data_IF_509965972997
#
_entry.id   IF_509965972997
#
_cell.length_a   1.000
_cell.length_b   1.000
_cell.length_c   1.000
_cell.angle_alpha   90.00
_cell.angle_beta   90.00
_cell.angle_gamma   90.00
#
_symmetry.space_group_name_H-M   'P 1'
#
loop_
_entity.id
_entity.type
_entity.pdbx_description
1 polymer ?
#
# COMPACT_ATOMS: atom_id res chain seq x y z
N UNK A 1 15.18 0.17 -35.54
CA UNK A 1 14.33 -0.69 -35.05
C UNK A 1 15.54 -1.25 -33.77
N UNK A 2 15.14 -0.30 -32.92
CA UNK A 2 15.70 -0.91 -31.65
C UNK A 2 15.52 -1.81 -30.85
N UNK A 3 16.04 -3.06 -30.82
CA UNK A 3 16.09 -4.29 -30.37
C UNK A 3 15.85 -3.71 -28.52
N UNK A 4 14.54 -3.52 -28.29
CA UNK A 4 14.67 -3.73 -26.66
C UNK A 4 14.72 -4.88 -26.05
N UNK A 5 16.21 -5.41 -25.22
CA UNK A 5 16.37 -6.26 -24.29
C UNK A 5 15.93 -5.77 -22.65
N UNK A 6 15.43 -4.31 -23.00
CA UNK A 6 14.83 -3.65 -21.65
C UNK A 6 13.68 -3.10 -21.72
N UNK A 7 12.47 -3.29 -20.21
CA UNK A 7 11.11 -3.09 -20.55
C UNK A 7 11.11 -1.75 -20.52
N UNK A 8 9.66 -1.25 -20.90
CA UNK A 8 9.55 0.43 -20.58
C UNK A 8 8.93 0.43 -19.07
N UNK A 9 9.98 1.05 -18.62
CA UNK A 9 10.10 1.24 -17.28
C UNK A 9 8.76 2.76 -17.03
N UNK A 10 7.66 2.04 -16.20
CA UNK A 10 6.57 3.16 -15.87
C UNK A 10 7.07 3.19 -14.33
N UNK A 11 6.92 4.49 -14.09
CA UNK A 11 7.21 5.19 -12.20
C UNK A 11 6.00 5.41 -12.16
N UNK A 12 5.13 4.74 -11.07
CA UNK A 12 3.64 5.16 -10.67
C UNK A 12 3.97 5.17 -9.44
N UNK A 13 3.41 6.58 -9.19
CA UNK A 13 3.03 7.46 -8.05
C UNK A 13 1.67 8.24 -7.75
N UNK A 14 1.80 8.16 -6.63
CA UNK A 14 -0.08 9.12 -6.07
C UNK A 14 0.51 9.35 -4.40
N UNK A 15 -0.56 10.65 -4.38
CA UNK A 15 -1.01 10.71 -2.60
C UNK A 15 -1.22 9.21 -2.46
N UNK A 16 -1.73 9.61 -1.15
CA UNK A 16 -2.59 8.71 0.15
C UNK A 16 -3.61 8.54 -0.38
N UNK A 17 -4.16 7.30 -0.62
CA UNK A 17 -5.63 6.57 -0.45
C UNK A 17 -6.19 7.43 -2.34
N UNK A 18 -5.45 7.51 -3.18
CA UNK A 18 -5.50 7.91 -4.65
C UNK A 18 -6.15 6.63 -5.10
N UNK A 19 -5.33 5.68 -5.21
CA UNK A 19 -5.48 4.32 -5.76
C UNK A 19 -4.39 3.98 -6.59
N UNK A 20 -3.59 4.45 -6.16
CA UNK A 20 -1.85 3.85 -7.00
C UNK A 20 -2.05 2.33 -6.80
N UNK A 21 -2.06 1.42 -6.15
CA UNK A 21 -2.02 -0.02 -5.89
C UNK A 21 -3.52 -0.73 -7.08
N UNK A 22 -4.18 0.66 -7.11
CA UNK A 22 -5.86 -0.35 -7.96
C UNK A 22 -4.93 0.05 -9.30
N UNK A 23 -4.51 0.64 -9.73
CA UNK A 23 -3.91 1.29 -11.17
C UNK A 23 -2.98 0.19 -11.31
N UNK A 24 -1.79 0.18 -10.40
CA UNK A 24 -0.73 -0.90 -10.25
C UNK A 24 -1.52 -2.38 -10.80
N UNK A 25 -2.59 -2.69 -10.45
CA UNK A 25 -2.76 -3.98 -10.59
C UNK A 25 -3.56 -4.03 -11.75
N UNK A 26 -4.37 -2.72 -12.30
CA UNK A 26 -4.56 -2.82 -13.54
C UNK A 26 -3.80 -3.03 -14.71
N UNK A 27 -2.67 -2.27 -14.47
CA UNK A 27 -1.18 -3.00 -15.47
C UNK A 27 -0.48 -3.91 -15.14
N UNK A 28 -1.00 -4.71 -14.02
CA UNK A 28 -0.41 -5.96 -14.06
C UNK A 28 -1.10 -7.09 -15.45
N UNK A 29 -3.02 -6.42 -14.81
CA UNK A 29 -3.42 -7.32 -15.69
C UNK A 29 -3.48 -7.02 -17.26
N UNK A 30 -2.78 -6.08 -17.41
CA UNK A 30 -2.22 -5.86 -19.12
C UNK A 30 -1.01 -6.53 -19.30
N UNK A 31 -0.43 -6.92 -18.62
CA UNK A 31 0.89 -7.72 -18.61
C UNK A 31 2.11 -7.54 -18.41
N UNK A 32 1.87 -6.24 -17.32
CA UNK A 32 2.84 -5.60 -16.68
C UNK A 32 4.12 -6.02 -15.57
N UNK A 33 5.18 -6.25 -15.31
CA UNK A 33 5.73 -6.67 -14.53
C UNK A 33 5.92 -5.71 -13.39
N UNK A 34 4.88 -5.82 -12.33
CA UNK A 34 4.81 -4.90 -11.55
C UNK A 34 5.68 -4.87 -10.07
N UNK A 35 6.19 -3.78 -9.49
CA UNK A 35 7.68 -3.72 -8.82
C UNK A 35 7.11 -2.94 -7.55
N UNK A 36 6.38 -3.54 -6.15
CA UNK A 36 6.19 -2.57 -5.24
C UNK A 36 7.33 -1.93 -4.52
N UNK A 37 7.72 -0.99 -4.57
CA UNK A 37 8.79 -0.09 -4.02
C UNK A 37 8.81 -0.13 -2.37
N UNK A 38 7.64 0.18 -2.51
CA UNK A 38 7.03 0.76 -0.87
C UNK A 38 7.56 -0.79 0.19
N UNK A 39 6.79 -2.22 -0.93
CA UNK A 39 7.62 -3.32 0.09
C UNK A 39 9.21 -3.43 0.12
N UNK A 40 9.55 -3.35 -0.87
CA UNK A 40 11.26 -3.23 -0.87
C UNK A 40 11.82 -2.96 0.35
N UNK A 41 11.22 -1.26 0.93
CA UNK A 41 11.65 -0.57 1.63
C UNK A 41 11.56 -1.78 2.87
N UNK A 42 10.25 -2.12 3.23
CA UNK A 42 9.44 -2.64 4.28
C UNK A 42 10.90 -4.10 4.44
N UNK A 43 11.55 -4.79 3.68
CA UNK A 43 11.85 -5.88 3.26
C UNK A 43 13.38 -5.43 3.65
N UNK A 44 14.15 -4.49 2.99
CA UNK A 44 15.42 -3.69 3.60
C UNK A 44 15.70 -3.85 4.97
N UNK A 45 14.53 -3.28 5.74
CA UNK A 45 14.63 -3.18 7.17
C UNK A 45 14.73 -4.45 8.09
N UNK A 46 14.31 -5.19 8.12
CA UNK A 46 14.50 -6.67 8.47
C UNK A 46 15.18 -6.86 9.25
N UNK A 47 15.72 -7.68 10.68
CA UNK A 47 15.96 -7.71 11.43
C UNK A 47 17.74 -7.91 10.91
N UNK A 48 18.29 -8.01 11.13
CA UNK A 48 19.97 -8.96 10.68
C UNK A 48 20.19 -7.82 9.35
N UNK A 49 19.85 -7.23 9.02
CA UNK A 49 20.09 -6.79 7.33
C UNK A 49 21.14 -5.39 7.79
N UNK A 50 21.78 -4.98 6.62
CA UNK A 50 22.75 -3.51 6.71
C UNK A 50 21.78 -2.58 7.02
N UNK A 51 20.81 -2.60 6.30
CA UNK A 51 19.77 -1.24 6.41
C UNK A 51 18.95 -1.03 8.11
N UNK A 52 18.92 -2.24 8.81
CA UNK A 52 18.67 -2.08 10.16
C UNK A 52 19.76 -1.47 11.44
N UNK A 53 20.64 -2.44 10.81
CA UNK A 53 21.90 -2.11 11.25
C UNK A 53 22.57 -0.40 11.60
N UNK A 54 22.30 0.30 10.19
CA UNK A 54 22.37 1.82 9.57
C UNK A 54 21.58 2.73 11.25
N UNK A 55 20.16 1.92 10.93
CA UNK A 55 19.08 2.72 11.23
C UNK A 55 18.87 2.33 12.77
N UNK A 56 19.88 1.30 13.80
CA UNK A 56 20.43 1.18 14.91
C UNK A 56 21.56 2.04 15.25
N UNK A 57 22.31 2.30 14.43
CA UNK A 57 23.14 2.88 14.77
C UNK A 57 23.00 4.91 14.74
N UNK A 58 22.18 5.52 13.71
CA UNK A 58 21.70 6.06 13.59
C UNK A 58 20.59 6.71 14.69
N UNK A 59 19.72 5.81 14.93
CA UNK A 59 18.56 6.15 15.93
C UNK A 59 18.21 5.57 17.65
N UNK A 60 19.50 4.61 17.57
CA UNK A 60 19.35 3.90 18.93
C UNK A 60 18.84 2.50 18.63
N UNK A 61 19.05 1.70 19.96
CA UNK A 61 18.22 0.29 19.86
C UNK A 61 16.89 0.51 20.16
N UNK A 62 16.33 1.85 20.60
CA UNK A 62 15.38 1.92 20.97
C UNK A 62 14.42 1.91 20.12
N UNK A 63 14.57 1.79 18.91
CA UNK A 63 13.93 1.71 17.27
C UNK A 63 13.06 0.57 17.57
N UNK A 64 14.04 -0.40 18.32
CA UNK A 64 13.57 -2.04 17.79
C UNK A 64 12.97 -2.86 18.95
N UNK A 65 12.53 -3.71 18.45
CA UNK A 65 11.45 -4.58 19.21
C UNK A 65 12.65 -5.92 19.62
N UNK A 66 11.96 -6.28 20.64
CA UNK A 66 12.55 -7.96 21.03
C UNK A 66 13.27 -8.43 20.18
N UNK A 67 12.97 -8.72 20.00
CA UNK A 67 12.73 -9.90 18.52
C UNK A 67 13.73 -9.08 17.50
N UNK A 68 14.51 -7.65 17.23
CA UNK A 68 15.26 -7.52 16.38
C UNK A 68 14.64 -6.20 15.54
N UNK A 69 13.51 -6.62 15.19
CA UNK A 69 12.81 -5.74 14.12
C UNK A 69 12.91 -4.35 14.68
N UNK A 70 12.18 -3.63 13.25
CA UNK A 70 12.33 -2.01 13.45
C UNK A 70 11.01 -2.02 14.02
N UNK A 71 11.25 -1.41 15.27
CA UNK A 71 9.53 -0.56 15.40
C UNK A 71 8.96 0.52 14.82
N UNK A 72 8.20 0.37 13.58
CA UNK A 72 7.92 1.09 12.71
C UNK A 72 6.97 2.28 13.48
N UNK A 73 6.21 2.15 14.26
CA UNK A 73 5.63 3.18 14.78
C UNK A 73 6.20 3.80 15.65
N UNK A 74 7.35 3.52 16.19
CA UNK A 74 7.85 4.42 17.26
C UNK A 74 9.34 4.83 16.26
N UNK A 75 9.81 4.07 15.06
CA UNK A 75 10.54 4.57 14.14
C UNK A 75 9.98 6.34 13.26
N UNK A 76 8.78 5.73 13.39
CA UNK A 76 7.62 7.26 12.72
C UNK A 76 7.49 7.95 13.54
N UNK A 77 6.91 8.07 14.37
CA UNK A 77 7.60 8.86 15.69
C UNK A 77 8.23 9.82 15.80
N UNK A 78 10.00 9.55 15.69
CA UNK A 78 10.81 10.08 15.65
C UNK A 78 11.01 11.36 14.21
N UNK A 79 10.78 10.47 13.32
CA UNK A 79 11.57 10.79 12.08
C UNK A 79 10.50 11.74 11.59
N UNK A 80 9.39 11.74 12.15
CA UNK A 80 8.25 12.69 11.48
C UNK A 80 8.34 13.89 12.21
N UNK A 81 8.86 13.68 13.49
CA UNK A 81 8.76 15.12 14.67
C UNK A 81 10.40 15.87 13.98
N UNK A 82 11.08 15.28 13.38
CA UNK A 82 12.31 16.02 12.51
C UNK A 82 12.69 15.72 11.65
N UNK A 83 12.64 16.79 10.54
CA UNK A 83 12.78 16.85 9.20
C UNK A 83 14.91 16.24 8.62
N UNK A 84 15.02 16.34 10.06
CA UNK A 84 16.52 16.07 9.72
C UNK A 84 16.78 14.23 10.11
N UNK A 85 15.82 14.05 11.03
CA UNK A 85 15.79 12.35 11.24
C UNK A 85 15.36 12.05 10.24
N UNK A 86 14.38 12.61 9.48
CA UNK A 86 13.67 11.69 7.83
C UNK A 86 14.47 12.08 6.84
N UNK A 87 15.05 12.80 6.79
CA UNK A 87 16.54 12.44 5.68
C UNK A 87 17.63 11.56 6.00
N UNK A 88 17.71 11.14 7.10
CA UNK A 88 19.13 10.37 7.31
C UNK A 88 17.82 8.98 7.49
N UNK A 89 16.80 8.95 7.67
CA UNK A 89 16.19 7.64 7.39
C UNK A 89 15.98 7.36 5.79
N UNK A 90 15.89 8.11 5.07
CA UNK A 90 15.77 8.20 3.36
C UNK A 90 17.12 8.21 3.02
N UNK A 91 18.05 8.23 3.36
CA UNK A 91 19.46 8.19 3.05
C UNK A 91 20.05 7.08 2.90
N UNK A 92 19.49 6.27 4.27
CA UNK A 92 19.90 5.03 4.73
C UNK A 92 19.17 3.94 4.33
N UNK A 93 17.61 3.64 3.77
CA UNK A 93 16.88 3.36 3.10
C UNK A 93 16.69 3.19 1.80
N UNK A 94 16.64 4.59 0.90
CA UNK A 94 16.58 4.54 -0.87
C UNK A 94 17.41 4.11 -1.98
N UNK A 95 19.20 4.23 -1.38
CA UNK A 95 19.42 3.30 -2.32
C UNK A 95 19.53 2.15 -2.52
N UNK A 96 19.49 1.25 -1.24
CA UNK A 96 19.09 -0.17 -1.42
C UNK A 96 18.00 -0.49 -1.78
N UNK A 97 16.94 0.31 -1.82
CA UNK A 97 15.48 0.32 -2.30
C UNK A 97 15.69 0.61 -3.82
N UNK A 98 16.39 1.39 -4.39
CA UNK A 98 16.85 2.04 -5.50
C UNK A 98 17.05 0.60 -6.47
N UNK A 99 18.63 0.42 -5.77
CA UNK A 99 19.53 -0.78 -6.51
C UNK A 99 18.54 -2.47 -6.38
N UNK A 100 17.83 -2.40 -5.34
CA UNK A 100 16.66 -3.51 -5.50
C UNK A 100 15.82 -3.45 -6.93
N UNK A 101 15.07 -2.00 -6.87
CA UNK A 101 14.36 -1.87 -7.84
C UNK A 101 14.85 -2.25 -9.26
N UNK A 102 16.32 -1.68 -9.53
CA UNK A 102 16.76 -2.04 -10.74
C UNK A 102 17.17 -3.31 -10.87
N UNK A 103 17.65 -4.23 -10.25
CA UNK A 103 17.94 -5.22 -10.07
C UNK A 103 16.81 -6.44 -10.62
N UNK A 104 15.40 -5.58 -10.32
CA UNK A 104 14.27 -6.05 -10.62
C UNK A 104 13.98 -6.25 -11.45
N UNK A 105 13.86 -4.78 -12.14
CA UNK A 105 13.82 -4.16 -13.40
C UNK A 105 14.35 -5.22 -14.79
N UNK A 106 15.43 -5.15 -14.31
CA UNK A 106 15.95 -6.05 -15.27
C UNK A 106 16.00 -7.45 -15.47
N UNK A 107 15.51 -7.82 -14.54
CA UNK A 107 15.02 -9.65 -14.62
C UNK A 107 13.25 -9.16 -14.89
N UNK A 108 12.86 -8.62 -15.31
CA UNK A 108 11.55 -8.71 -15.70
C UNK A 108 11.42 -9.11 -17.42
N UNK A 109 10.47 -10.25 -17.75
CA UNK A 109 10.79 -10.65 -19.24
C UNK A 109 9.44 -9.92 -19.84
N UNK A 110 8.89 -9.06 -19.17
CA UNK A 110 7.86 -8.42 -19.49
C UNK A 110 8.22 -7.33 -20.42
N UNK A 111 7.38 -6.91 -21.51
CA UNK A 111 7.81 -5.60 -22.35
C UNK A 111 7.66 -4.35 -21.87
N UNK A 112 7.03 -4.24 -20.73
CA UNK A 112 7.03 -3.17 -19.59
C UNK A 112 7.00 -3.70 -17.99
N UNK A 113 7.98 -3.01 -17.44
CA UNK A 113 7.80 -2.88 -15.64
C UNK A 113 7.41 -1.53 -15.32
N UNK A 114 6.55 -1.76 -14.21
CA UNK A 114 6.37 -0.54 -13.43
C UNK A 114 6.51 -0.54 -11.74
N UNK A 115 7.53 0.45 -11.42
CA UNK A 115 7.80 0.87 -10.40
C UNK A 115 6.88 1.44 -9.51
N UNK A 116 6.05 0.87 -8.50
CA UNK A 116 4.96 1.55 -7.72
C UNK A 116 5.65 2.30 -6.20
N UNK A 117 6.07 3.18 -6.24
CA UNK A 117 6.23 4.17 -4.87
C UNK A 117 5.35 5.10 -4.85
N UNK A 118 5.40 5.55 -3.00
CA UNK A 118 4.65 6.85 -2.73
C UNK A 118 5.95 7.52 -2.73
N UNK A 119 6.99 7.59 -2.82
CA UNK A 119 8.53 8.22 -2.78
C UNK A 119 9.39 8.39 -3.83
N UNK A 120 8.65 7.80 -5.31
CA UNK A 120 8.90 8.09 -6.26
C UNK A 120 9.74 9.27 -6.59
N UNK A 121 9.40 10.50 -7.08
CA UNK A 121 9.92 11.55 -6.89
C UNK A 121 11.30 11.67 -5.82
N UNK A 122 10.95 11.67 -4.16
CA UNK A 122 11.60 11.97 -3.48
C UNK A 122 12.93 11.03 -3.62
N UNK A 123 12.89 10.00 -3.68
CA UNK A 123 13.77 8.54 -3.63
C UNK A 123 14.79 8.87 -5.45
N UNK A 124 14.35 9.77 -5.62
CA UNK A 124 15.02 9.99 -7.68
C UNK A 124 14.77 8.78 -8.45
N UNK A 125 13.88 7.91 -8.10
CA UNK A 125 13.53 6.80 -8.94
C UNK A 125 13.12 7.20 -10.10
N UNK A 126 12.17 8.10 -10.43
CA UNK A 126 12.06 8.65 -11.44
C UNK A 126 13.22 8.47 -13.04
N UNK A 127 14.14 8.99 -12.43
CA UNK A 127 15.10 9.48 -12.91
C UNK A 127 15.56 7.51 -13.97
N UNK A 128 15.35 6.96 -13.59
CA UNK A 128 15.35 5.53 -13.70
C UNK A 128 14.17 4.90 -14.69
N UNK A 129 13.16 5.45 -14.60
CA UNK A 129 12.13 5.32 -15.67
C UNK A 129 11.52 5.97 -16.89
N UNK A 130 10.95 5.65 -17.99
CA UNK A 130 10.91 6.01 -19.24
C UNK A 130 9.44 6.59 -19.51
N UNK A 131 8.54 7.04 -18.54
CA UNK A 131 7.57 7.44 -18.13
C UNK A 131 7.08 7.87 -16.52
N UNK A 132 6.85 8.98 -16.18
CA UNK A 132 6.04 9.05 -14.56
C UNK A 132 4.30 9.26 -14.92
N UNK A 133 3.77 8.31 -14.04
CA UNK A 133 2.33 8.05 -13.85
C UNK A 133 1.72 8.37 -12.66
N UNK A 134 1.02 9.16 -12.65
CA UNK A 134 0.32 10.09 -11.32
C UNK A 134 -1.04 9.98 -11.27
N UNK A 135 -1.04 8.45 -10.53
CA UNK A 135 -2.85 8.57 -9.80
C UNK A 135 -3.05 9.73 -8.82
N UNK A 136 -4.28 10.37 -9.29
CA UNK A 136 -5.10 11.04 -8.28
C UNK A 136 -6.45 10.87 -7.84
N UNK A 137 -6.97 11.89 -7.26
CA UNK A 137 -8.36 11.30 -6.19
C UNK A 137 -8.61 12.88 -5.91
N UNK A 138 -9.55 12.97 -5.58
CA UNK A 138 -10.42 14.29 -4.87
C UNK A 138 -9.91 14.14 -3.35
N UNK A 139 -9.92 15.67 -2.42
CA UNK A 139 -9.63 15.09 -0.77
C UNK A 139 -10.56 14.25 -0.58
N UNK A 140 -11.77 14.05 -0.90
CA UNK A 140 -12.96 14.03 -0.37
C UNK A 140 -13.12 12.38 -0.54
N UNK A 141 -12.67 11.98 -1.71
CA UNK A 141 -12.37 10.11 -2.10
C UNK A 141 -10.97 9.77 -1.03
N UNK A 142 -10.02 10.55 -1.12
CA UNK A 142 -9.21 9.74 -0.06
C UNK A 142 -9.20 9.77 1.39
N UNK A 143 -10.20 10.71 1.74
CA UNK A 143 -10.78 10.84 2.96
C UNK A 143 -11.57 9.67 3.20
N UNK A 144 -12.66 9.33 2.75
CA UNK A 144 -13.71 8.42 2.72
C UNK A 144 -12.56 6.99 2.76
N UNK A 145 -11.90 6.70 1.73
CA UNK A 145 -10.76 5.84 1.55
C UNK A 145 -10.20 4.96 2.32
N UNK A 146 -10.16 6.18 2.77
CA UNK A 146 -8.71 5.75 4.74
C UNK A 146 -9.86 5.64 5.68
N UNK A 147 -11.11 6.04 5.77
CA UNK A 147 -11.99 5.69 6.59
C UNK A 147 -12.37 4.59 6.40
N UNK A 148 -12.89 4.20 5.30
CA UNK A 148 -13.59 2.72 5.55
C UNK A 148 -12.42 1.80 4.73
N UNK A 149 -11.24 1.81 4.22
CA UNK A 149 -10.46 1.17 4.01
C UNK A 149 -9.17 0.72 5.01
N UNK A 150 -8.83 1.88 6.04
CA UNK A 150 -7.86 1.38 6.71
C UNK A 150 -8.35 1.90 8.77
N UNK A 151 -9.89 2.19 8.95
CA UNK A 151 -10.60 2.05 9.96
C UNK A 151 -10.18 2.98 11.01
N UNK A 152 -9.70 4.39 10.00
CA UNK A 152 -9.10 5.88 10.32
C UNK A 152 -10.19 6.55 11.17
N UNK A 153 -10.23 7.60 12.45
CA UNK A 153 -11.26 8.28 11.99
C UNK A 153 -11.05 9.57 10.94
N UNK A 154 -11.87 10.28 10.73
CA UNK A 154 -12.60 11.32 10.07
C UNK A 154 -10.89 12.19 9.78
N UNK A 155 -10.68 12.80 11.26
CA UNK A 155 -9.52 13.89 11.62
C UNK A 155 -8.44 13.23 11.06
N UNK A 156 -8.07 11.54 11.71
CA UNK A 156 -6.69 11.23 11.70
C UNK A 156 -6.62 11.25 10.24
N UNK A 157 -7.54 10.57 9.52
CA UNK A 157 -7.55 10.68 7.68
C UNK A 157 -7.10 11.90 7.09
N UNK A 158 -7.79 13.11 7.44
CA UNK A 158 -7.35 14.57 6.86
C UNK A 158 -5.75 14.37 7.24
N UNK A 159 -5.30 14.45 8.90
CA UNK A 159 -4.25 14.94 9.33
C UNK A 159 -3.12 14.07 8.65
N UNK A 160 -3.44 12.79 7.87
CA UNK A 160 -2.37 12.27 6.74
C UNK A 160 -2.59 12.47 5.66
N UNK A 161 -3.89 13.02 4.86
CA UNK A 161 -3.94 13.97 3.70
C UNK A 161 -3.37 15.13 3.97
N UNK A 162 -3.59 15.94 4.80
CA UNK A 162 -3.18 17.01 4.68
C UNK A 162 -1.42 17.30 5.03
N UNK A 163 -1.00 16.10 5.80
CA UNK A 163 0.89 15.80 6.19
C UNK A 163 1.57 15.42 4.64
N UNK A 164 0.62 15.39 3.67
CA UNK A 164 1.84 15.32 1.87
C UNK A 164 2.12 16.62 1.02
N UNK A 165 3.19 16.61 1.03
CA UNK A 165 2.82 17.33 -0.37
C UNK A 165 1.69 17.41 -1.19
N UNK A 166 1.48 19.02 -1.88
CA UNK A 166 0.59 19.17 -2.99
C UNK A 166 0.88 18.38 -4.06
N UNK A 167 -0.86 17.27 -4.85
CA UNK A 167 -0.57 16.44 -5.71
C UNK A 167 -0.47 17.84 -6.67
N UNK A 168 -0.38 18.63 -6.72
CA UNK A 168 0.26 19.27 -8.24
C UNK A 168 1.13 19.11 -8.19
N UNK A 169 2.76 19.15 -7.08
CA UNK A 169 3.77 18.93 -7.13
C UNK A 169 4.45 17.59 -8.33
N UNK A 170 3.42 16.61 -8.21
CA UNK A 170 3.58 15.61 -8.53
C UNK A 170 3.32 15.38 -9.94
N UNK A 171 1.73 16.11 -9.93
CA UNK A 171 0.86 16.13 -11.60
C UNK A 171 2.09 17.01 -12.68
N UNK A 172 2.85 18.00 -12.02
CA UNK A 172 3.95 18.96 -12.74
C UNK A 172 4.87 18.15 -13.44
N UNK A 173 5.31 16.95 -12.62
CA UNK A 173 5.97 16.09 -13.09
C UNK A 173 5.79 14.73 -13.89
N UNK A 174 4.42 14.52 -14.23
CA UNK A 174 3.51 13.37 -14.85
C UNK A 174 3.96 12.94 -15.93
N UNK A 175 4.16 12.70 -16.89
CA UNK A 175 3.71 12.46 -18.20
C UNK A 175 2.17 11.62 -18.57
N UNK A 176 1.67 10.85 -17.16
CA UNK A 176 -0.12 10.96 -17.51
C UNK A 176 -0.19 10.95 -16.08
N UNK A 177 -1.79 11.64 -16.35
CA UNK A 177 -2.27 11.52 -15.47
C UNK A 177 -4.01 11.04 -15.01
N UNK A 178 -3.32 9.54 -14.09
CA UNK A 178 -4.96 8.63 -14.11
C UNK A 178 -5.75 9.87 -12.41
N UNK A 179 -6.68 10.18 -13.20
CA UNK A 179 -8.07 10.10 -12.15
C UNK A 179 -8.29 8.92 -11.93
N UNK A 180 -8.97 8.72 -10.54
CA UNK A 180 -9.55 8.08 -9.93
C UNK A 180 -10.72 7.67 -8.75
N UNK A 181 -11.39 8.95 -9.17
CA UNK A 181 -12.57 9.60 -8.68
C UNK A 181 -13.76 8.96 -9.35
N UNK A 182 -14.03 9.13 -11.00
CA UNK A 182 -14.96 8.94 -11.39
C UNK A 182 -15.00 7.03 -11.43
N UNK A 183 -14.26 6.32 -10.63
CA UNK A 183 -14.93 4.47 -10.47
C UNK A 183 -13.97 4.23 -11.41
N UNK A 184 -14.06 2.35 -11.74
CA UNK A 184 -12.83 1.48 -11.65
C UNK A 184 -13.16 1.68 -13.16
N UNK A 185 -14.21 1.46 -13.61
CA UNK A 185 -14.64 1.71 -15.60
C UNK A 185 -13.59 2.62 -16.01
N UNK A 186 -14.19 3.99 -15.37
CA UNK A 186 -13.16 5.32 -15.99
C UNK A 186 -11.68 4.97 -15.95
N UNK A 187 -11.65 4.82 -14.70
CA UNK A 187 -9.98 4.26 -13.78
C UNK A 187 -9.33 3.54 -15.29
N UNK A 188 -10.08 2.33 -15.37
CA UNK A 188 -9.43 1.22 -16.38
C UNK A 188 -9.73 2.00 -17.73
N UNK A 189 -10.31 2.56 -18.40
CA UNK A 189 -10.36 3.12 -19.81
C UNK A 189 -9.27 3.77 -19.68
N UNK A 190 -8.77 4.85 -18.77
CA UNK A 190 -7.38 5.62 -18.46
C UNK A 190 -6.49 4.98 -18.40
N UNK A 191 -6.15 3.91 -17.64
CA UNK A 191 -4.98 3.17 -17.98
C UNK A 191 -4.67 2.25 -18.86
N UNK A 192 -5.80 1.96 -19.50
CA UNK A 192 -5.89 1.20 -21.28
C UNK A 192 -5.56 2.49 -22.28
N UNK A 193 -6.07 3.61 -22.41
CA UNK A 193 -5.53 4.90 -23.18
C UNK A 193 -3.99 5.11 -23.13
N UNK A 194 -3.73 5.38 -21.69
CA UNK A 194 -1.99 5.21 -21.97
C UNK A 194 -1.29 4.48 -22.42
N UNK A 195 -1.67 2.94 -21.76
CA UNK A 195 -1.02 1.71 -21.86
C UNK A 195 -1.01 1.84 -23.88
N UNK A 196 -1.96 1.79 -24.50
CA UNK A 196 -2.19 1.56 -25.80
C UNK A 196 -1.34 3.33 -26.39
N UNK A 197 -0.97 3.99 -26.07
CA UNK A 197 0.30 4.72 -26.18
C UNK A 197 1.50 4.32 -26.09
N UNK A 198 2.02 3.96 -25.44
CA UNK A 198 3.45 2.94 -24.87
C UNK A 198 3.88 3.06 -26.52
N UNK A 199 4.94 3.25 -26.97
CA UNK A 199 5.28 2.48 -27.98
C UNK A 199 6.19 1.42 -28.41
N UNK A 200 5.62 0.59 -29.43
CA UNK A 200 6.51 -0.71 -29.21
C UNK A 200 5.60 -1.67 -28.37
N UNK A 201 5.02 -1.56 -27.11
CA UNK A 201 3.95 -2.20 -27.13
C UNK A 201 3.21 -3.05 -27.59
N UNK A 202 2.40 -4.17 -27.03
CA UNK A 202 1.18 -4.36 -27.99
C UNK A 202 0.21 -4.11 -27.15
N UNK A 203 -1.23 -3.66 -28.32
CA UNK A 203 -2.16 -3.55 -27.73
C UNK A 203 -3.00 -3.40 -26.69
N UNK A 204 -3.94 -3.01 -25.34
CA UNK A 204 -4.40 -3.95 -24.36
C UNK A 204 -5.67 -4.59 -25.54
N UNK A 205 -6.01 -5.56 -25.45
CA UNK A 205 -7.37 -6.36 -26.14
C UNK A 205 -8.55 -5.57 -25.43
N UNK A 206 -9.38 -5.93 -26.27
CA UNK A 206 -11.25 -5.31 -26.00
C UNK A 206 -11.53 -6.28 -24.99
N UNK A 207 -10.87 -8.00 -24.54
CA UNK A 207 -11.60 -8.54 -23.45
C UNK A 207 -10.81 -8.14 -22.24
N UNK A 208 -9.59 -7.19 -22.10
CA UNK A 208 -9.35 -7.25 -21.13
C UNK A 208 -9.66 -6.57 -19.92
N UNK A 209 -10.95 -5.70 -20.53
CA UNK A 209 -11.61 -5.08 -18.81
C UNK A 209 -12.39 -6.52 -18.46
N UNK A 210 -13.30 -7.64 -19.61
CA UNK A 210 -14.03 -8.72 -19.28
C UNK A 210 -13.11 -9.37 -17.81
N UNK A 211 -11.96 -10.11 -18.51
CA UNK A 211 -11.14 -10.66 -17.69
C UNK A 211 -10.64 -10.18 -16.60
N UNK A 212 -10.36 -8.12 -16.01
CA UNK A 212 -10.32 -7.76 -15.04
C UNK A 212 -11.17 -7.86 -14.19
N UNK A 213 -12.75 -7.97 -14.76
CA UNK A 213 -13.83 -7.89 -13.76
C UNK A 213 -14.24 -9.15 -12.94
N UNK A 214 -13.84 -10.33 -13.94
CA UNK A 214 -14.10 -11.39 -13.57
C UNK A 214 -13.02 -12.48 -12.53
N UNK A 215 -11.63 -12.01 -12.74
CA UNK A 215 -10.69 -11.70 -11.84
C UNK A 215 -11.15 -11.05 -10.14
N UNK A 216 -11.10 -10.20 -10.20
CA UNK A 216 -11.68 -9.47 -9.21
C UNK A 216 -12.88 -9.78 -8.46
N UNK A 217 -14.10 -10.62 -8.84
CA UNK A 217 -14.85 -10.95 -8.98
C UNK A 217 -14.70 -12.34 -8.40
N UNK A 218 -13.97 -12.87 -8.88
CA UNK A 218 -13.13 -14.47 -8.31
C UNK A 218 -12.45 -14.11 -6.87
N UNK A 219 -11.89 -13.11 -7.21
CA UNK A 219 -11.17 -12.91 -5.68
C UNK A 219 -11.96 -12.56 -4.71
N UNK A 220 -13.21 -11.94 -4.63
CA UNK A 220 -14.09 -11.83 -3.30
C UNK A 220 -14.99 -12.89 -3.06
N UNK A 221 -15.38 -13.45 -4.33
CA UNK A 221 -16.22 -15.02 -4.47
C UNK A 221 -14.85 -15.77 -3.67
N UNK A 222 -13.77 -16.38 -3.59
CA UNK A 222 -13.07 -17.12 -3.52
C UNK A 222 -12.62 -16.38 -1.41
N UNK A 223 -12.72 -15.23 -1.28
CA UNK A 223 -12.74 -14.84 0.20
C UNK A 223 -14.51 -15.36 0.81
N UNK A 224 -15.50 -14.73 0.23
CA UNK A 224 -16.94 -15.28 0.30
C UNK A 224 -16.81 -17.06 0.53
N UNK A 225 -16.52 -17.76 -0.37
CA UNK A 225 -16.13 -18.86 0.04
C UNK A 225 -15.45 -19.48 0.96
N UNK A 226 -14.27 -18.71 1.47
CA UNK A 226 -13.52 -19.71 2.32
C UNK A 226 -14.56 -19.13 3.60
N UNK A 227 -14.79 -17.91 4.12
CA UNK A 227 -15.61 -17.50 4.99
C UNK A 227 -16.93 -18.70 5.11
N UNK A 228 -17.56 -19.04 3.96
CA UNK A 228 -18.74 -19.87 4.01
C UNK A 228 -18.24 -21.16 4.22
N UNK A 229 -16.61 -21.97 3.74
CA UNK A 229 -16.21 -23.12 3.98
C UNK A 229 -16.06 -22.90 5.81
N UNK A 230 -15.68 -22.08 6.50
CA UNK A 230 -15.26 -21.71 7.83
C UNK A 230 -16.32 -21.04 8.45
N UNK A 231 -17.50 -21.55 8.70
CA UNK A 231 -18.59 -20.61 8.93
C UNK A 231 -18.65 -19.92 10.54
N UNK A 232 -17.26 -21.14 11.38
CA UNK A 232 -17.46 -20.76 12.84
C UNK A 232 -16.53 -19.87 12.63
N UNK A 233 -15.37 -19.57 11.62
CA UNK A 233 -14.26 -18.80 11.70
C UNK A 233 -15.05 -17.29 11.31
N UNK A 234 -16.14 -17.34 10.25
CA UNK A 234 -16.80 -16.28 9.64
C UNK A 234 -17.69 -15.58 11.11
N UNK A 235 -18.34 -16.77 11.78
CA UNK A 235 -19.12 -15.67 12.99
C UNK A 235 -18.28 -15.48 13.95
N UNK A 236 -16.60 -16.41 14.00
CA UNK A 236 -15.72 -15.53 15.26
C UNK A 236 -15.40 -14.01 14.69
N UNK A 237 -15.13 -13.72 13.12
CA UNK A 237 -15.00 -12.60 12.87
C UNK A 237 -15.90 -11.43 12.84
N UNK A 238 -16.53 -12.04 12.29
CA UNK A 238 -18.21 -10.92 12.39
C UNK A 238 -18.26 -10.33 13.93
N UNK A 239 -17.95 -11.74 14.95
CA UNK A 239 -18.62 -10.76 16.54
C UNK A 239 -17.23 -10.46 16.97
N UNK A 240 -16.09 -10.78 16.77
CA UNK A 240 -14.98 -9.98 17.38
C UNK A 240 -14.74 -8.55 16.94
N UNK A 241 -15.41 -8.42 15.77
CA UNK A 241 -14.92 -6.83 15.36
C UNK A 241 -15.73 -6.32 15.88
N UNK A 242 -17.08 -6.68 15.77
CA UNK A 242 -18.06 -6.14 16.23
C UNK A 242 -18.29 -5.37 17.88
N UNK A 243 -18.01 -6.56 18.37
CA UNK A 243 -17.01 -6.09 19.98
C UNK A 243 -16.18 -5.30 20.11
N UNK A 244 -15.33 -5.82 19.48
CA UNK A 244 -13.95 -4.47 19.35
C UNK A 244 -14.39 -3.14 19.27
N UNK A 245 -15.18 -2.91 18.35
CA UNK A 245 -15.47 -1.28 17.57
C UNK A 245 -16.61 -0.96 18.51
N UNK A 246 -17.47 -1.78 19.59
CA UNK A 246 -18.21 -1.59 20.50
C UNK A 246 -17.49 -0.90 22.00
N UNK A 247 -16.50 -1.98 22.18
CA UNK A 247 -15.50 -1.90 23.44
C UNK A 247 -14.39 -0.10 23.13
N UNK A 248 -13.98 -0.43 22.19
CA UNK A 248 -13.18 0.42 21.83
C UNK A 248 -14.21 2.33 21.32
N UNK A 249 -15.18 1.86 21.65
CA UNK A 249 -16.40 3.43 21.20
C UNK A 249 -16.83 3.48 22.78
N UNK A 250 -16.73 2.64 23.43
CA UNK A 250 -17.12 2.55 25.03
C UNK A 250 -16.02 3.10 25.82
N UNK A 251 -15.04 2.65 25.61
CA UNK A 251 -13.72 2.93 26.09
C UNK A 251 -13.11 4.04 25.67
N UNK A 252 -13.74 5.15 24.65
CA UNK A 252 -12.89 6.15 24.08
C UNK A 252 -12.43 7.57 25.16
N UNK A 253 -13.59 7.38 26.48
CA UNK A 253 -13.57 8.13 27.18
C UNK A 253 -12.57 8.26 28.36
N UNK A 254 -11.92 6.98 28.27
CA UNK A 254 -11.43 6.31 30.38
C UNK A 254 -10.58 6.41 30.12
N UNK A 255 -9.55 7.16 29.36
CA UNK A 255 -7.87 7.43 30.05
C UNK A 255 -7.30 6.04 29.68
N UNK A 256 -7.60 5.17 29.26
CA UNK A 256 -7.02 3.34 29.23
C UNK A 256 -5.30 3.65 28.45
N UNK A 257 -4.24 3.25 29.25
CA UNK A 257 -2.91 2.84 28.58
C UNK A 257 -3.21 1.77 27.70
N UNK A 258 -2.39 2.36 26.66
CA UNK A 258 -2.31 0.88 25.12
C UNK A 258 -2.17 -0.05 25.71
N UNK A 259 -1.23 -0.36 26.66
CA UNK A 259 -1.18 -2.23 26.95
C UNK A 259 -2.59 -2.36 27.67
N UNK A 260 -3.31 -1.58 28.22
CA UNK A 260 -4.36 -2.30 28.44
C UNK A 260 -5.78 -2.23 27.51
N UNK A 261 -5.65 -1.00 27.25
CA UNK A 261 -6.17 -1.21 25.53
C UNK A 261 -6.33 -2.83 24.32
N UNK A 262 -5.22 -2.77 24.27
CA UNK A 262 -4.31 -4.18 24.03
C UNK A 262 -4.94 -5.47 24.62
N UNK A 263 -4.77 -5.49 25.94
CA UNK A 263 -5.33 -6.22 26.70
C UNK A 263 -6.89 -6.60 26.47
N UNK A 264 -7.42 -5.86 26.91
CA UNK A 264 -8.84 -5.60 26.48
C UNK A 264 -9.57 -6.25 24.79
N UNK A 265 -8.56 -5.67 24.19
CA UNK A 265 -9.44 -6.00 22.63
C UNK A 265 -8.62 -7.74 22.52
N UNK A 266 -7.48 -8.15 22.96
CA UNK A 266 -6.94 -9.89 22.94
C UNK A 266 -8.16 -10.57 23.33
N UNK A 267 -8.41 -9.89 24.99
CA UNK A 267 -9.78 -10.39 25.67
C UNK A 267 -10.79 -10.34 24.56
N UNK A 268 -11.40 -9.82 24.10
CA UNK A 268 -12.66 -9.49 23.20
C UNK A 268 -12.55 -10.62 22.48
N UNK A 269 -11.82 -10.27 21.67
CA UNK A 269 -11.26 -11.76 20.70
C UNK A 269 -11.34 -12.70 20.85
N UNK A 270 -10.58 -12.92 22.20
CA UNK A 270 -10.54 -14.47 22.64
C UNK A 270 -12.02 -15.46 22.94
N UNK A 271 -13.09 -13.71 23.67
CA UNK A 271 -13.96 -14.89 24.25
C UNK A 271 -15.15 -14.48 22.55
N UNK A 272 -15.16 -13.46 22.29
CA UNK A 272 -15.79 -14.24 20.70
C UNK A 272 -14.97 -14.92 20.14
N UNK A 273 -14.01 -15.43 20.39
CA UNK A 273 -14.03 -17.01 19.89
C UNK A 273 -14.50 -17.93 20.80
N UNK A 274 -14.38 -18.14 21.99
CA UNK A 274 -14.97 -18.79 22.91
C UNK A 274 -16.74 -19.13 22.80
N UNK A 275 -17.38 -18.29 22.32
CA UNK A 275 -18.91 -17.86 22.14
C UNK A 275 -18.97 -18.49 20.60
N UNK A 276 -18.41 -17.98 19.59
CA UNK A 276 -18.56 -18.68 18.29
C UNK A 276 -18.31 -20.20 18.44
N UNK A 277 -17.34 -20.55 19.40
CA UNK A 277 -17.14 -22.31 19.36
C UNK A 277 -17.75 -22.77 20.10
N UNK A 278 -18.43 -22.02 21.35
CA UNK A 278 -19.91 -22.59 21.79
C UNK A 278 -20.96 -22.63 20.96
N UNK A 279 -21.23 -21.37 20.68
CA UNK A 279 -22.37 -21.85 19.58
C UNK A 279 -22.73 -22.12 18.67
N UNK A 280 -21.38 -23.05 17.65
CA UNK A 280 -21.38 -24.03 17.36
C UNK A 280 -21.13 -25.47 17.27
N UNK A 281 -21.79 -25.68 18.13
CA UNK A 281 -21.95 -27.14 19.33
C UNK A 281 -23.27 -28.20 19.32
N UNK A 282 -24.36 -27.32 18.75
CA UNK A 282 -25.30 -27.76 18.36
C UNK A 282 -25.53 -27.58 16.55
#
# INVERSE_FOLDING_TARGET
MTNRNEPYVIGLTGNIATGKSTVARMLRELGACVIDADRLAHRAMRAGGEVNRRIVERFGREVLLPDGEVDRPRLATLVFADASALRDLESIVHPVVVDETLRRIAACEQPVAVVEAIKLLEADMHKHCDAVWVVTSSRQQQIERLMHGRSMTASEAELRVDAQSPAEHKIARADVVINNDRGLRETWAQVVRAWNSIPGIPTASARAWQNYQKKRAESVSGIRAFLGQHPRLASWIALSVGMVVLLLWAAWDKGLTASQLAGLVVATVGLAGACAWIIGWE
#
